data_IF_881805095807
#
_entry.id   IF_881805095807
#
_cell.length_a   1.000
_cell.length_b   1.000
_cell.length_c   1.000
_cell.angle_alpha   90.00
_cell.angle_beta   90.00
_cell.angle_gamma   90.00
#
_symmetry.space_group_name_H-M   'P 1'
#
loop_
_entity.id
_entity.type
_entity.pdbx_description
1 polymer ?
#
# COMPACT_ATOMS: atom_id res chain seq x y z
N UNK A 1 -28.05 6.93 16.64
CA UNK A 1 -27.46 7.75 16.12
C UNK A 1 -26.17 7.11 15.66
N UNK A 2 -25.89 6.61 14.58
CA UNK A 2 -24.48 6.22 14.04
C UNK A 2 -23.40 7.63 14.66
N UNK A 3 -22.90 7.09 14.84
CA UNK A 3 -21.30 8.19 15.02
C UNK A 3 -20.06 7.20 14.08
N UNK A 4 -19.30 8.09 14.16
CA UNK A 4 -18.10 8.50 13.31
C UNK A 4 -16.93 8.25 13.54
N UNK A 5 -15.75 7.86 13.42
CA UNK A 5 -15.14 7.21 14.60
C UNK A 5 -13.74 7.38 13.20
N UNK A 6 -12.70 8.37 13.77
CA UNK A 6 -11.76 8.16 12.37
C UNK A 6 -10.57 7.52 13.46
N UNK A 7 -9.62 6.43 12.85
CA UNK A 7 -8.94 5.56 13.67
C UNK A 7 -7.73 5.51 13.10
N UNK A 8 -6.00 5.54 13.79
CA UNK A 8 -5.08 5.14 13.32
C UNK A 8 -4.11 4.08 14.45
N UNK A 9 -3.88 3.10 13.76
CA UNK A 9 -2.60 2.47 14.53
C UNK A 9 -1.28 2.53 14.53
N UNK A 10 -0.72 3.18 15.60
CA UNK A 10 0.40 3.51 15.78
C UNK A 10 0.85 2.96 17.13
N UNK A 11 2.57 2.66 16.83
CA UNK A 11 3.41 2.21 18.02
C UNK A 11 3.93 3.45 18.81
N UNK A 12 4.18 4.44 17.81
CA UNK A 12 4.90 5.51 18.38
C UNK A 12 4.67 6.92 17.85
N UNK A 13 5.36 7.80 17.91
CA UNK A 13 5.12 9.39 17.82
C UNK A 13 6.17 9.68 16.62
N UNK A 14 5.74 9.31 15.53
CA UNK A 14 7.00 9.75 14.28
C UNK A 14 6.40 10.04 13.29
N UNK A 15 7.37 10.38 12.37
CA UNK A 15 7.12 10.92 11.10
C UNK A 15 6.23 11.73 10.80
N UNK A 16 4.97 11.50 9.80
CA UNK A 16 3.57 12.42 9.91
C UNK A 16 2.94 12.19 10.88
N UNK A 17 2.65 11.27 11.78
CA UNK A 17 1.57 11.02 12.85
C UNK A 17 1.51 12.23 13.56
N UNK A 18 1.84 13.09 13.94
CA UNK A 18 1.48 14.17 14.55
C UNK A 18 0.85 15.39 13.81
N UNK A 19 1.13 15.46 12.67
CA UNK A 19 0.65 15.94 11.66
C UNK A 19 -1.00 15.33 11.11
N UNK A 20 -0.75 14.28 11.36
CA UNK A 20 -2.39 13.28 11.45
C UNK A 20 -3.35 13.97 12.09
N UNK A 21 -2.39 13.53 13.63
CA UNK A 21 -3.40 14.55 14.46
C UNK A 21 -4.41 15.77 14.35
N UNK A 22 -2.71 16.76 14.25
CA UNK A 22 -3.57 18.30 14.16
C UNK A 22 -4.30 18.68 13.27
N UNK A 23 -4.20 17.73 11.92
CA UNK A 23 -5.18 17.62 10.32
C UNK A 23 -6.65 16.97 10.99
N UNK A 24 -6.40 16.09 11.46
CA UNK A 24 -8.34 15.44 11.77
C UNK A 24 -8.54 16.85 12.71
N UNK A 25 -8.04 17.29 13.67
CA UNK A 25 -8.56 17.98 14.66
C UNK A 25 -9.28 19.50 14.27
N UNK A 26 -8.52 19.91 13.14
CA UNK A 26 -8.51 20.99 12.50
C UNK A 26 -9.79 21.45 11.65
N UNK A 27 -9.87 19.33 10.90
CA UNK A 27 -10.84 19.31 9.97
C UNK A 27 -11.47 18.92 11.20
N UNK A 28 -12.19 18.95 12.51
CA UNK A 28 -13.49 18.77 13.01
C UNK A 28 -13.66 17.37 14.06
N UNK A 29 -12.48 16.34 13.46
CA UNK A 29 -12.44 15.42 14.35
C UNK A 29 -11.45 14.81 15.57
N UNK A 30 -11.64 14.40 16.64
CA UNK A 30 -10.20 14.17 16.79
C UNK A 30 -10.10 12.47 16.26
N UNK A 31 -8.57 12.58 16.53
CA UNK A 31 -9.03 11.43 15.81
C UNK A 31 -8.14 10.01 16.87
N UNK A 32 -8.34 8.70 17.26
CA UNK A 32 -8.96 8.04 18.07
C UNK A 32 -7.16 6.82 17.32
N UNK A 33 -6.69 6.89 18.86
CA UNK A 33 -4.91 6.76 18.17
C UNK A 33 -4.94 4.91 19.34
N UNK A 34 -4.43 3.94 18.40
CA UNK A 34 -4.56 2.59 18.98
C UNK A 34 -2.88 2.50 19.02
N UNK A 35 -2.73 1.74 20.22
CA UNK A 35 -1.24 0.54 20.17
C UNK A 35 0.21 1.68 20.07
N UNK A 36 -0.14 3.40 20.48
CA UNK A 36 0.79 3.92 20.94
C UNK A 36 1.30 3.88 22.25
N UNK A 37 2.73 3.40 22.28
CA UNK A 37 3.72 2.79 23.39
C UNK A 37 3.90 1.45 23.64
N UNK A 38 2.97 0.61 22.44
CA UNK A 38 2.88 -0.43 22.47
C UNK A 38 4.37 -1.20 22.16
N UNK A 39 4.59 -2.45 21.61
CA UNK A 39 5.58 -2.89 20.68
C UNK A 39 5.04 -3.43 19.62
N UNK A 40 5.54 -2.93 18.46
CA UNK A 40 4.47 -3.46 16.99
C UNK A 40 5.06 -5.27 17.08
N UNK A 41 4.21 -6.14 17.43
CA UNK A 41 4.04 -7.31 17.06
C UNK A 41 4.40 -7.81 15.43
N UNK A 42 4.54 -6.96 14.47
CA UNK A 42 3.86 -7.97 13.14
C UNK A 42 2.68 -7.11 12.47
N UNK A 43 2.53 -7.56 11.27
CA UNK A 43 1.69 -6.85 10.11
C UNK A 43 0.29 -7.37 10.70
N UNK A 44 -0.18 -8.31 11.60
CA UNK A 44 -1.53 -8.39 11.85
C UNK A 44 -1.57 -7.48 13.48
N UNK A 45 -0.06 -6.53 13.91
CA UNK A 45 -0.59 -5.50 14.41
C UNK A 45 -2.21 -4.56 14.30
N UNK A 46 -1.84 -3.99 13.07
CA UNK A 46 -2.86 -3.42 12.85
C UNK A 46 -4.47 -3.83 13.27
N UNK A 47 -4.79 -4.98 12.12
CA UNK A 47 -5.96 -5.62 12.57
C UNK A 47 -6.27 -6.55 13.69
N UNK A 48 -5.42 -6.48 14.81
CA UNK A 48 -5.61 -6.98 15.72
C UNK A 48 -5.79 -5.81 16.74
N UNK A 49 -5.75 -4.73 16.48
CA UNK A 49 -5.69 -3.60 17.26
C UNK A 49 -7.01 -3.25 16.99
N UNK A 50 -7.29 -2.83 15.29
CA UNK A 50 -8.41 -2.31 15.04
C UNK A 50 -9.85 -3.39 15.32
N UNK A 51 -9.67 -4.60 15.47
CA UNK A 51 -10.73 -5.76 15.97
C UNK A 51 -10.80 -5.83 17.35
N UNK A 52 -10.01 -5.59 18.26
CA UNK A 52 -10.43 -5.05 19.67
C UNK A 52 -11.17 -3.95 19.82
N UNK A 53 -10.80 -2.73 19.08
CA UNK A 53 -11.58 -1.65 19.44
C UNK A 53 -12.59 -1.61 18.47
N UNK A 54 -13.54 -2.79 17.47
CA UNK A 54 -14.41 -2.46 17.17
C UNK A 54 -15.22 -3.12 17.81
N UNK A 55 -14.62 -4.09 18.99
CA UNK A 55 -15.69 -5.03 19.67
C UNK A 55 -16.27 -3.96 20.84
N UNK A 56 -15.74 -2.11 20.72
CA UNK A 56 -16.16 -1.53 22.05
C UNK A 56 -17.33 -0.81 21.53
N UNK A 57 -17.35 -0.70 20.34
CA UNK A 57 -18.52 0.18 19.08
C UNK A 57 -19.59 -0.33 18.83
N UNK A 58 -20.78 0.49 19.09
CA UNK A 58 -22.15 -0.39 18.14
C UNK A 58 -22.08 -0.29 16.85
N UNK A 59 -22.51 -1.34 16.53
CA UNK A 59 -22.61 -2.24 15.11
C UNK A 59 -22.99 -1.53 14.04
N UNK A 60 -23.48 -0.63 14.46
CA UNK A 60 -24.44 0.64 13.42
C UNK A 60 -23.19 1.91 13.08
N UNK A 61 -22.13 1.81 14.17
CA UNK A 61 -20.87 3.66 14.09
C UNK A 61 -20.27 2.72 12.56
N UNK A 62 -19.85 4.19 12.37
CA UNK A 62 -19.24 4.03 10.85
C UNK A 62 -17.64 4.35 11.55
N UNK A 63 -16.47 3.61 10.80
CA UNK A 63 -15.28 3.48 11.39
C UNK A 63 -14.15 3.97 10.29
N UNK A 64 -13.40 5.23 10.13
CA UNK A 64 -12.69 5.04 9.07
C UNK A 64 -11.36 4.88 9.44
N UNK A 65 -10.50 3.94 8.94
CA UNK A 65 -9.19 3.98 9.44
C UNK A 65 -8.15 4.43 8.38
N UNK A 66 -7.30 4.93 8.72
CA UNK A 66 -5.97 5.38 8.04
C UNK A 66 -4.76 5.07 8.81
N UNK A 67 -3.37 4.61 7.84
CA UNK A 67 -2.13 4.64 8.31
C UNK A 67 -1.45 5.28 8.95
N UNK A 68 -0.85 5.94 9.88
CA UNK A 68 -0.31 6.98 10.92
C UNK A 68 0.78 7.42 10.39
N UNK A 69 1.84 6.84 9.72
CA UNK A 69 2.90 7.32 9.36
C UNK A 69 2.90 8.35 8.23
N UNK A 70 2.30 7.97 7.52
CA UNK A 70 2.49 8.67 6.02
C UNK A 70 1.15 8.91 5.39
N UNK A 71 0.07 9.91 6.66
CA UNK A 71 -1.39 9.88 5.85
C UNK A 71 -1.29 11.68 6.40
N UNK A 72 -2.17 13.01 5.64
CA UNK A 72 -2.48 13.39 6.30
C UNK A 72 -4.13 14.12 5.87
N UNK A 73 -4.78 14.58 6.89
CA UNK A 73 -6.07 14.93 6.49
C UNK A 73 -6.33 16.07 5.50
N UNK A 74 -7.09 16.19 5.17
CA UNK A 74 -6.92 17.52 3.83
C UNK A 74 -8.49 17.71 3.43
N UNK A 75 -9.27 17.86 3.95
CA UNK A 75 -10.71 17.98 4.17
C UNK A 75 -11.28 17.68 5.40
N UNK A 76 -12.48 18.88 5.50
CA UNK A 76 -13.71 18.79 6.59
C UNK A 76 -14.13 17.18 6.96
N UNK A 77 -14.20 16.56 7.67
CA UNK A 77 -14.45 15.24 7.94
C UNK A 77 -15.55 15.05 8.56
N UNK A 78 -16.80 16.38 8.22
CA UNK A 78 -17.96 16.17 8.90
C UNK A 78 -18.99 15.70 7.46
N UNK A 79 -18.59 15.62 6.27
CA UNK A 79 -19.11 15.32 4.88
C UNK A 79 -18.65 13.48 4.92
N UNK A 80 -17.47 13.17 4.92
CA UNK A 80 -17.20 11.88 5.05
C UNK A 80 -18.17 10.84 5.31
N UNK A 81 -19.06 10.91 6.19
CA UNK A 81 -20.08 9.86 6.62
C UNK A 81 -21.00 9.88 5.20
N UNK A 82 -21.22 10.86 4.76
CA UNK A 82 -22.40 11.22 3.74
C UNK A 82 -22.01 10.79 2.40
N UNK A 83 -20.44 11.28 2.37
CA UNK A 83 -19.32 10.53 0.88
C UNK A 83 -19.56 8.90 1.34
N UNK A 84 -19.35 8.18 2.18
CA UNK A 84 -19.68 6.72 2.45
C UNK A 84 -20.95 6.14 2.44
N UNK A 85 -21.91 6.65 2.90
CA UNK A 85 -23.00 6.54 2.73
C UNK A 85 -23.37 6.12 0.80
N UNK A 86 -23.52 7.25 0.14
CA UNK A 86 -23.61 7.31 -1.07
C UNK A 86 -23.10 6.57 -1.59
N UNK A 87 -21.37 6.11 -1.46
CA UNK A 87 -21.10 4.90 -2.54
C UNK A 87 -21.44 3.72 -1.95
N UNK A 88 -21.50 3.35 -0.39
CA UNK A 88 -22.29 2.24 -0.25
C UNK A 88 -23.47 1.75 -0.77
N UNK A 89 -24.62 3.09 -0.90
CA UNK A 89 -25.65 2.38 -1.88
C UNK A 89 -25.65 2.33 -3.16
N UNK A 90 -24.60 2.97 -3.81
CA UNK A 90 -24.14 2.40 -5.27
C UNK A 90 -23.30 1.63 -5.18
N UNK A 91 -22.71 0.62 -4.41
CA UNK A 91 -22.15 -0.11 -4.67
C UNK A 91 -22.92 -1.89 -4.46
N UNK A 92 -23.64 -1.49 -2.85
CA UNK A 92 -23.68 -2.18 -1.85
C UNK A 92 -22.48 -3.30 -1.66
N UNK A 93 -21.35 -2.43 -1.13
CA UNK A 93 -19.73 -3.21 -0.97
C UNK A 93 -19.97 -3.17 0.56
N UNK A 94 -19.15 -3.89 1.26
CA UNK A 94 -19.31 -3.81 3.51
C UNK A 94 -17.94 -3.31 3.39
N UNK A 95 -17.01 -2.92 2.49
CA UNK A 95 -15.96 -1.49 2.90
C UNK A 95 -15.40 -1.40 2.24
N UNK A 96 -15.31 0.04 1.79
CA UNK A 96 -14.43 0.70 1.03
C UNK A 96 -12.81 1.00 1.24
N UNK A 97 -11.90 0.96 0.20
CA UNK A 97 -10.51 0.67 0.69
C UNK A 97 -10.57 1.63 -0.57
N UNK A 98 -8.63 2.51 -0.01
CA UNK A 98 -7.93 3.20 -0.90
C UNK A 98 -8.12 2.33 -2.58
N UNK A 99 -8.00 3.34 -3.28
CA UNK A 99 -7.05 2.35 -4.48
C UNK A 99 -5.60 2.67 -4.79
N UNK A 100 -4.71 1.94 -4.87
CA UNK A 100 -3.16 2.10 -5.12
C UNK A 100 -2.60 2.26 -6.25
N UNK A 101 -2.70 3.88 -6.71
CA UNK A 101 -2.42 4.72 -7.74
C UNK A 101 -0.69 4.69 -7.86
N UNK A 102 0.02 3.61 -7.88
CA UNK A 102 1.13 3.68 -8.73
C UNK A 102 1.80 4.43 -9.64
N UNK A 103 2.38 6.25 -8.96
CA UNK A 103 3.27 6.81 -10.02
C UNK A 103 4.63 6.08 -9.77
N UNK A 104 4.55 5.22 -10.53
CA UNK A 104 6.43 4.47 -10.39
C UNK A 104 6.46 4.13 -11.62
N UNK A 105 7.67 3.62 -12.39
CA UNK A 105 8.26 3.29 -13.70
C UNK A 105 7.80 1.78 -13.55
N UNK A 106 7.54 1.65 -15.06
CA UNK A 106 6.14 0.08 -15.51
C UNK A 106 6.98 -0.98 -14.92
N UNK A 107 8.86 -0.90 -14.89
CA UNK A 107 9.12 -2.20 -14.03
C UNK A 107 9.17 -1.86 -12.76
N UNK A 108 8.65 -0.80 -11.67
CA UNK A 108 8.91 -1.24 -10.47
C UNK A 108 7.25 -1.51 -10.06
N UNK A 109 6.56 -1.17 -11.46
CA UNK A 109 5.01 -1.49 -11.16
C UNK A 109 5.01 -3.01 -11.09
N UNK A 110 5.06 -3.65 -12.44
CA UNK A 110 5.20 -4.78 -12.12
C UNK A 110 5.85 -5.38 -11.39
N UNK A 111 7.01 -5.71 -10.55
CA UNK A 111 7.84 -5.91 -9.73
C UNK A 111 6.66 -6.08 -8.15
N UNK A 112 6.03 -4.67 -7.86
CA UNK A 112 4.72 -4.22 -6.64
C UNK A 112 3.87 -5.40 -7.56
N UNK A 113 3.21 -5.49 -8.71
CA UNK A 113 2.16 -6.24 -8.82
C UNK A 113 2.29 -7.67 -8.72
N UNK A 114 3.43 -8.11 -8.72
CA UNK A 114 3.99 -9.51 -8.47
C UNK A 114 3.87 -9.79 -7.34
N UNK A 115 4.49 -8.90 -5.67
CA UNK A 115 4.75 -9.04 -4.45
C UNK A 115 3.03 -8.72 -3.96
N UNK A 116 2.67 -7.98 -4.10
CA UNK A 116 1.51 -8.08 -3.62
C UNK A 116 0.20 -8.86 -3.89
N UNK A 117 -0.05 -8.40 -5.61
CA UNK A 117 -1.27 -8.94 -6.27
C UNK A 117 -2.32 -7.89 -6.61
N UNK A 118 -3.05 -8.40 -6.72
CA UNK A 118 -4.23 -7.56 -7.35
C UNK A 118 -5.62 -7.97 -6.53
N UNK A 119 -6.33 -7.23 -6.35
CA UNK A 119 -7.96 -7.41 -6.12
C UNK A 119 -8.63 -7.50 -6.93
N UNK A 120 -9.11 -8.22 -7.83
CA UNK A 120 -10.06 -8.40 -9.21
C UNK A 120 -9.70 -7.66 -10.19
N UNK A 121 -8.13 -7.72 -10.47
CA UNK A 121 -7.57 -6.92 -11.54
C UNK A 121 -6.79 -5.74 -11.26
N UNK A 122 -7.21 -5.09 -9.43
CA UNK A 122 -7.22 -3.45 -9.65
C UNK A 122 -6.26 -3.28 -8.13
N UNK A 123 -5.34 -2.49 -7.85
CA UNK A 123 -4.35 -2.57 -7.01
C UNK A 123 -5.48 -1.78 -5.26
N UNK A 124 -5.01 -2.20 -4.62
CA UNK A 124 -5.80 -2.30 -3.36
C UNK A 124 -4.79 -1.77 -1.84
N UNK A 125 -4.91 -0.41 -1.98
CA UNK A 125 -4.60 -0.05 -0.28
C UNK A 125 -4.89 0.10 0.72
N UNK A 126 -4.25 -1.13 1.77
CA UNK A 126 -4.63 -1.39 2.84
C UNK A 126 -4.64 -0.64 4.01
N UNK A 127 -3.60 0.67 3.68
CA UNK A 127 -3.68 2.04 4.78
C UNK A 127 -4.72 2.96 4.55
N UNK A 128 -5.85 2.19 4.18
CA UNK A 128 -6.91 3.41 4.27
C UNK A 128 -8.36 2.38 3.90
N UNK A 129 -9.47 2.47 4.60
CA UNK A 129 -10.24 1.73 4.36
C UNK A 129 -11.42 2.52 5.56
N UNK A 130 -12.95 2.47 4.89
CA UNK A 130 -14.60 2.55 5.80
C UNK A 130 -15.05 2.06 5.59
N UNK A 131 -15.32 1.71 6.46
CA UNK A 131 -17.28 0.57 6.77
C UNK A 131 -17.91 1.04 8.17
N UNK A 132 -19.09 0.10 8.06
CA UNK A 132 -19.78 -0.34 9.60
C UNK A 132 -18.56 -1.19 10.42
N UNK A 133 -19.05 -0.71 11.64
CA UNK A 133 -18.49 -1.51 12.71
C UNK A 133 -19.08 -3.01 12.40
N UNK A 134 -20.27 -3.69 12.17
CA UNK A 134 -20.46 -5.27 12.01
C UNK A 134 -19.31 -5.61 11.04
N UNK A 135 -19.48 -5.01 9.72
CA UNK A 135 -19.20 -5.12 8.14
C UNK A 135 -17.10 -5.19 8.66
N UNK A 136 -16.72 -4.24 9.02
CA UNK A 136 -15.29 -4.03 9.21
C UNK A 136 -14.97 -5.28 10.44
N UNK A 137 -15.87 -5.38 11.41
CA UNK A 137 -15.75 -6.86 12.51
C UNK A 137 -15.45 -7.92 12.07
N UNK A 138 -16.64 -8.40 10.45
CA UNK A 138 -16.07 -9.46 10.16
C UNK A 138 -15.28 -9.88 9.23
N UNK A 139 -15.10 -8.73 8.50
CA UNK A 139 -13.85 -8.72 7.41
C UNK A 139 -12.60 -8.90 8.07
N UNK A 140 -12.01 -8.53 9.12
CA UNK A 140 -10.77 -8.30 9.80
C UNK A 140 -10.79 -9.54 10.62
N UNK A 141 -11.85 -9.76 11.43
CA UNK A 141 -11.88 -11.52 12.00
C UNK A 141 -11.35 -12.37 10.67
N UNK A 142 -12.15 -12.81 9.61
CA UNK A 142 -12.14 -13.27 8.76
C UNK A 142 -10.36 -13.26 8.00
N UNK A 143 -10.08 -12.14 7.68
CA UNK A 143 -8.54 -12.04 7.75
C UNK A 143 -7.61 -12.54 8.68
N UNK A 144 -7.61 -12.22 10.19
CA UNK A 144 -6.63 -12.43 10.87
C UNK A 144 -6.98 -13.97 10.90
N UNK A 145 -8.09 -14.85 10.82
CA UNK A 145 -8.31 -16.16 10.70
C UNK A 145 -7.24 -16.77 9.99
N UNK A 146 -7.19 -16.00 8.56
CA UNK A 146 -6.16 -16.58 7.73
C UNK A 146 -5.00 -16.53 7.55
N UNK A 147 -4.75 -15.24 8.68
CA UNK A 147 -3.13 -15.03 8.75
C UNK A 147 -2.59 -15.30 10.24
N UNK A 148 -3.36 -16.24 10.62
CA UNK A 148 -3.08 -16.77 12.17
C UNK A 148 -1.49 -16.62 12.60
N UNK A 149 -0.66 -16.86 11.75
CA UNK A 149 0.78 -16.72 11.62
C UNK A 149 1.46 -15.85 11.79
N UNK A 150 0.90 -14.89 11.31
CA UNK A 150 1.20 -13.29 11.33
C UNK A 150 2.55 -13.33 10.31
N UNK A 151 2.93 -14.35 9.26
CA UNK A 151 3.59 -14.26 8.36
C UNK A 151 3.54 -13.11 6.93
N UNK A 152 2.19 -12.86 6.97
CA UNK A 152 2.03 -11.89 5.80
C UNK A 152 1.94 -10.65 5.83
N UNK A 153 2.29 -10.10 4.91
CA UNK A 153 1.83 -8.43 4.61
C UNK A 153 0.57 -8.00 4.69
N UNK A 154 0.25 -7.27 5.46
CA UNK A 154 -1.26 -6.63 6.21
C UNK A 154 -1.75 -6.42 4.32
N UNK A 155 -1.20 -5.77 3.29
CA UNK A 155 -1.90 -5.69 2.22
C UNK A 155 -2.23 -6.69 1.21
N UNK A 156 -1.30 -7.76 1.21
CA UNK A 156 -1.16 -8.91 1.05
C UNK A 156 -2.29 -9.29 1.12
N UNK A 157 -2.95 -9.54 2.89
CA UNK A 157 -3.89 -10.55 3.29
C UNK A 157 -5.45 -9.90 2.85
N UNK A 158 -5.18 -8.65 2.80
CA UNK A 158 -6.57 -7.92 2.42
C UNK A 158 -6.53 -8.26 0.85
N UNK A 159 -6.01 -8.29 -0.10
CA UNK A 159 -5.55 -8.93 -1.55
C UNK A 159 -6.28 -9.95 -1.25
N UNK A 160 -5.38 -11.10 -0.89
CA UNK A 160 -6.17 -12.42 -0.27
C UNK A 160 -7.67 -12.47 -0.09
N UNK A 161 -8.39 -11.68 0.94
CA UNK A 161 -9.34 -11.82 1.48
C UNK A 161 -10.88 -11.05 0.19
N UNK A 162 -10.26 -9.75 -0.54
CA UNK A 162 -11.26 -9.71 -1.52
C UNK A 162 -11.36 -10.61 -3.31
N UNK A 163 -10.37 -11.10 -3.10
CA UNK A 163 -10.27 -11.94 -4.43
C UNK A 163 -10.78 -13.77 -3.53
N UNK A 164 -11.40 -13.27 -2.32
CA UNK A 164 -12.08 -14.95 -2.06
C UNK A 164 -13.38 -14.50 -2.07
N UNK A 165 -13.62 -13.30 -1.53
CA UNK A 165 -14.83 -12.92 -1.20
C UNK A 165 -15.07 -11.59 -2.22
N UNK A 166 -15.42 -11.54 -3.24
CA UNK A 166 -15.50 -10.72 -4.54
C UNK A 166 -16.80 -9.68 -4.27
N UNK A 167 -16.77 -8.53 -4.21
CA UNK A 167 -18.16 -7.80 -4.35
C UNK A 167 -17.92 -7.22 -2.54
N UNK A 168 -17.26 -7.91 -1.46
CA UNK A 168 -17.40 -7.03 -0.28
C UNK A 168 -16.70 -6.06 -0.08
N UNK A 169 -15.29 -5.89 -0.66
CA UNK A 169 -14.55 -4.70 -1.07
C UNK A 169 -14.72 -3.91 -2.04
N UNK A 170 -14.92 -2.71 -1.91
CA UNK A 170 -15.21 -1.55 -3.25
C UNK A 170 -13.47 -0.87 -3.02
N UNK A 171 -13.22 -0.41 -4.18
CA UNK A 171 -12.24 0.89 -4.05
C UNK A 171 -12.64 1.71 -4.61
N UNK A 172 -12.16 3.16 -3.95
CA UNK A 172 -12.17 4.09 -4.17
C UNK A 172 -11.21 4.51 -5.66
N UNK A 173 -11.83 4.13 -6.28
CA UNK A 173 -11.17 4.33 -7.76
C UNK A 173 -10.73 5.90 -8.67
N UNK A 174 -11.67 6.80 -7.59
CA UNK A 174 -11.81 8.45 -8.21
C UNK A 174 -11.60 9.04 -6.82
N UNK A 175 -11.10 8.22 -5.79
CA UNK A 175 -10.16 9.29 -4.76
C UNK A 175 -11.07 10.42 -3.99
N UNK A 176 -12.89 9.94 -4.16
CA UNK A 176 -13.25 10.63 -3.25
C UNK A 176 -13.51 10.42 -1.71
N UNK A 177 -12.75 9.56 -1.46
CA UNK A 177 -12.50 9.24 0.33
C UNK A 177 -11.05 9.52 0.51
N UNK A 178 -10.40 8.96 -0.09
CA UNK A 178 -8.70 8.37 -0.23
C UNK A 178 -7.73 8.97 -1.50
N UNK A 179 -6.55 9.60 -1.12
CA UNK A 179 -5.46 9.32 -2.05
C UNK A 179 -4.37 8.56 -2.09
N UNK A 180 -4.21 7.41 -2.32
CA UNK A 180 -3.02 7.32 -2.11
C UNK A 180 -2.07 6.72 -3.27
N UNK A 181 -0.91 7.07 -3.18
CA UNK A 181 0.03 7.35 -4.24
C UNK A 181 1.45 6.93 -3.63
N UNK A 182 1.70 5.99 -4.41
CA UNK A 182 3.39 5.95 -4.37
C UNK A 182 4.12 6.41 -5.07
N UNK A 183 5.15 7.38 -4.72
CA UNK A 183 6.08 8.11 -5.17
C UNK A 183 7.50 8.56 -4.53
N UNK A 184 8.05 6.89 -4.75
CA UNK A 184 8.99 6.92 -3.56
C UNK A 184 10.24 7.93 -3.86
N UNK A 185 10.58 8.50 -2.27
CA UNK A 185 11.38 9.65 -2.59
C UNK A 185 11.16 10.68 -3.03
N UNK A 186 10.25 11.29 -3.08
CA UNK A 186 9.83 12.45 -4.11
C UNK A 186 8.29 13.25 -3.28
N UNK A 187 8.46 14.14 -3.94
CA UNK A 187 6.99 14.80 -3.20
C UNK A 187 6.01 14.74 -3.90
N UNK A 188 4.80 14.69 -2.98
CA UNK A 188 3.30 14.66 -3.60
C UNK A 188 2.81 15.83 -3.72
N UNK A 189 2.82 17.48 -3.68
CA UNK A 189 2.17 18.53 -3.98
C UNK A 189 2.83 18.53 -5.41
N UNK A 190 3.60 17.52 -5.72
CA UNK A 190 3.73 17.56 -7.57
C UNK A 190 2.37 17.29 -8.21
N UNK A 191 2.03 16.34 -7.92
CA UNK A 191 0.86 15.51 -8.58
C UNK A 191 -0.47 16.03 -8.12
N UNK A 192 -1.09 16.92 -7.37
CA UNK A 192 -2.30 17.64 -6.92
C UNK A 192 -1.85 19.00 -6.86
N UNK A 193 -3.46 19.76 -6.95
CA UNK A 193 -3.46 21.03 -6.43
C UNK A 193 -3.54 21.12 -5.21
N UNK A 194 -3.27 22.37 -4.73
CA UNK A 194 -3.56 22.46 -3.17
C UNK A 194 -3.85 24.58 -3.33
N UNK A 195 -5.15 24.76 -2.72
CA UNK A 195 -5.50 25.91 -3.12
C UNK A 195 -5.99 25.98 -1.96
N UNK A 196 -5.67 26.97 -0.92
CA UNK A 196 -5.81 27.03 0.65
C UNK A 196 -5.48 25.83 1.38
N UNK A 197 -7.13 24.98 1.32
CA UNK A 197 -6.77 24.24 2.84
C UNK A 197 -7.36 22.99 2.05
N UNK A 198 -7.68 22.84 1.08
CA UNK A 198 -8.11 22.34 -0.04
C UNK A 198 -7.48 21.27 -1.24
N UNK A 199 -6.72 20.01 -0.69
CA UNK A 199 -6.37 19.11 -1.81
C UNK A 199 -7.29 18.72 -3.00
N UNK A 200 -6.81 18.91 -4.43
CA UNK A 200 -7.35 18.54 -5.37
C UNK A 200 -6.59 17.57 -6.38
N UNK A 201 -7.29 16.42 -6.56
CA UNK A 201 -6.80 15.66 -8.15
C UNK A 201 -8.06 14.89 -8.79
N UNK A 202 -8.01 14.95 -9.74
CA UNK A 202 -8.87 14.49 -10.91
C UNK A 202 -10.31 15.64 -10.97
N UNK A 203 -10.50 16.35 -9.76
CA UNK A 203 -11.16 17.15 -10.22
C UNK A 203 -12.23 16.41 -8.38
N UNK A 204 -11.87 15.76 -7.90
CA UNK A 204 -12.35 15.26 -6.11
C UNK A 204 -11.36 15.70 -5.72
N UNK A 205 -12.19 16.05 -4.59
CA UNK A 205 -11.30 16.48 -2.79
C UNK A 205 -11.24 15.59 -1.88
N UNK A 206 -10.26 14.48 -1.79
CA UNK A 206 -9.98 13.71 -1.07
C UNK A 206 -10.13 13.79 0.74
N UNK A 207 -10.10 12.95 1.30
CA UNK A 207 -10.25 13.49 2.50
C UNK A 207 -8.89 13.44 3.41
N UNK A 208 -8.41 12.28 2.65
CA UNK A 208 -7.24 11.62 2.97
C UNK A 208 -6.39 11.91 2.30
N UNK A 209 -5.03 12.28 2.03
CA UNK A 209 -3.75 12.04 1.46
C UNK A 209 -2.94 10.93 2.24
N UNK A 210 -2.13 9.78 1.50
CA UNK A 210 -1.51 8.80 1.84
C UNK A 210 -0.28 8.83 1.05
N UNK A 211 0.89 8.78 1.29
CA UNK A 211 2.12 8.61 0.94
C UNK A 211 3.18 7.39 1.14
N UNK A 212 2.23 6.74 0.66
CA UNK A 212 2.48 5.07 0.73
C UNK A 212 4.00 4.56 0.01
N UNK A 213 4.70 4.26 0.25
CA UNK A 213 6.09 3.11 -0.53
C UNK A 213 6.93 4.13 -0.19
N UNK A 214 7.13 5.38 1.07
CA UNK A 214 8.21 6.02 0.96
C UNK A 214 7.98 7.75 0.49
N UNK A 215 6.75 8.12 -0.36
CA UNK A 215 6.74 9.30 -0.57
C UNK A 215 6.64 10.46 0.60
N UNK A 216 6.72 11.68 0.14
CA UNK A 216 6.77 12.59 1.16
C UNK A 216 5.60 13.33 1.13
N UNK A 217 5.29 14.11 2.32
CA UNK A 217 4.25 15.23 2.27
C UNK A 217 4.64 16.38 2.67
N UNK A 218 6.27 16.86 3.43
CA UNK A 218 6.51 17.87 4.05
C UNK A 218 6.27 19.12 2.75
N UNK A 219 6.04 19.06 1.82
CA UNK A 219 5.63 20.29 1.28
C UNK A 219 4.19 20.32 0.89
N UNK A 220 3.29 19.32 0.71
CA UNK A 220 1.82 19.26 0.91
C UNK A 220 1.45 19.79 2.49
N UNK A 221 1.87 19.44 3.49
CA UNK A 221 1.97 19.91 5.13
C UNK A 221 1.78 21.53 5.46
N UNK A 222 3.30 21.72 4.38
CA UNK A 222 3.62 23.09 4.34
C UNK A 222 2.48 24.09 3.92
N UNK A 223 2.23 23.50 2.95
CA UNK A 223 1.31 24.31 1.99
C UNK A 223 -0.27 24.15 2.68
N UNK A 224 -0.21 23.49 3.71
CA UNK A 224 -1.79 23.55 4.07
C UNK A 224 -1.45 24.62 5.34
N UNK A 225 0.04 25.14 5.25
CA UNK A 225 -0.53 26.17 6.66
C UNK A 225 0.59 25.45 8.07
N UNK A 226 0.74 23.96 7.84
CA UNK A 226 1.14 23.60 9.29
C UNK A 226 2.65 24.23 9.36
N UNK A 227 3.34 23.54 10.57
CA UNK A 227 4.41 24.15 10.99
C UNK A 227 5.52 22.91 11.15
N UNK A 228 6.21 22.50 10.15
CA UNK A 228 6.95 21.18 10.17
C UNK A 228 8.36 21.63 10.41
N UNK A 229 8.52 20.37 10.97
CA UNK A 229 10.37 20.54 11.28
C UNK A 229 11.15 19.34 9.91
N UNK A 230 12.15 19.96 9.71
CA UNK A 230 12.85 19.52 8.39
C UNK A 230 13.27 18.36 9.02
N UNK A 231 13.58 17.90 10.04
CA UNK A 231 13.89 16.70 10.46
C UNK A 231 13.16 15.78 10.51
N UNK A 232 11.98 15.37 9.95
CA UNK A 232 11.02 14.54 9.38
C UNK A 232 11.58 13.59 8.48
N UNK A 233 11.88 14.22 7.38
CA UNK A 233 12.32 14.17 6.22
C UNK A 233 13.52 13.23 6.14
N UNK A 234 14.64 13.76 6.70
CA UNK A 234 16.09 13.49 6.67
C UNK A 234 15.14 12.04 7.57
N UNK A 235 14.80 11.72 8.35
CA UNK A 235 14.68 10.98 9.41
C UNK A 235 13.57 9.37 8.73
N UNK A 236 12.75 9.84 7.76
CA UNK A 236 12.12 9.28 6.72
C UNK A 236 12.86 8.53 5.59
N UNK A 237 13.92 9.30 4.77
CA UNK A 237 14.59 8.78 3.96
C UNK A 237 16.14 7.80 4.96
N UNK A 238 16.57 8.21 5.94
CA UNK A 238 17.27 7.43 6.45
C UNK A 238 16.50 5.81 6.30
N UNK A 239 15.64 5.90 7.17
CA UNK A 239 14.61 4.71 7.68
C UNK A 239 14.27 3.78 5.98
N UNK A 240 14.13 4.79 5.57
CA UNK A 240 13.69 3.77 3.66
C UNK A 240 14.83 3.53 3.42
N UNK A 241 16.06 4.28 3.28
CA UNK A 241 17.27 3.71 3.01
C UNK A 241 17.66 1.86 3.57
N UNK A 242 17.87 2.56 4.68
CA UNK A 242 17.75 1.35 5.93
C UNK A 242 17.12 0.15 5.35
N UNK A 243 15.89 0.17 5.53
CA UNK A 243 14.75 -0.76 5.01
C UNK A 243 14.98 -1.56 3.92
N UNK A 244 15.61 -0.91 2.68
CA UNK A 244 15.68 -1.14 1.84
C UNK A 244 16.89 -1.41 1.44
N UNK A 245 17.96 -1.40 2.11
CA UNK A 245 19.37 -2.62 1.94
C UNK A 245 19.45 -3.23 2.84
N UNK A 246 18.17 -3.64 4.00
CA UNK A 246 18.16 -5.05 4.95
C UNK A 246 17.01 -5.57 4.39
N UNK A 247 16.33 -5.12 3.73
CA UNK A 247 15.03 -6.42 3.33
C UNK A 247 15.00 -7.13 2.70
N UNK A 248 15.17 -6.28 1.04
CA UNK A 248 15.42 -6.78 -0.06
C UNK A 248 16.69 -7.07 -1.24
N UNK A 249 17.89 -6.22 -0.67
CA UNK A 249 19.17 -6.18 -1.20
C UNK A 249 19.61 -7.74 -1.25
N UNK A 250 20.31 -8.44 -0.11
CA UNK A 250 20.68 -9.45 -0.21
C UNK A 250 19.81 -10.61 -0.82
N UNK A 251 18.44 -10.56 -1.17
CA UNK A 251 17.88 -11.60 -1.84
C UNK A 251 17.88 -11.67 -3.26
N UNK A 252 17.97 -9.76 -3.83
CA UNK A 252 17.50 -9.42 -4.77
C UNK A 252 19.42 -9.47 -5.73
N UNK A 253 20.51 -9.42 -5.00
CA UNK A 253 21.57 -9.86 -5.02
C UNK A 253 21.95 -11.28 -5.42
N UNK A 254 21.71 -11.90 -4.44
CA UNK A 254 21.49 -13.17 -4.74
C UNK A 254 20.44 -14.11 -5.66
N UNK A 255 19.61 -13.16 -6.48
CA UNK A 255 18.85 -13.61 -7.48
C UNK A 255 19.56 -13.33 -8.86
N UNK A 256 20.40 -11.99 -8.44
CA UNK A 256 20.72 -11.37 -9.73
C UNK A 256 22.17 -12.21 -10.08
N UNK A 257 22.85 -12.73 -8.92
CA UNK A 257 23.96 -14.26 -9.09
C UNK A 257 23.50 -15.29 -9.68
N UNK A 258 22.09 -15.72 -8.98
CA UNK A 258 21.93 -16.97 -9.77
C UNK A 258 21.39 -17.02 -11.23
N UNK A 259 20.84 -15.64 -11.59
CA UNK A 259 20.62 -15.79 -12.85
C UNK A 259 21.85 -15.41 -13.64
N UNK A 260 22.90 -15.14 -13.56
CA UNK A 260 24.27 -14.68 -14.09
C UNK A 260 24.65 -16.30 -14.41
N UNK A 261 25.01 -17.11 -12.86
CA UNK A 261 25.04 -18.39 -13.04
C UNK A 261 24.46 -19.10 -14.21
N UNK A 262 22.81 -19.44 -14.32
CA UNK A 262 22.38 -20.12 -14.73
C UNK A 262 22.34 -19.86 -16.27
N UNK A 263 22.83 -17.96 -16.65
CA UNK A 263 22.98 -17.69 -17.99
C UNK A 263 24.41 -18.51 -18.36
N UNK A 264 25.52 -18.14 -17.52
CA UNK A 264 26.58 -18.93 -18.29
C UNK A 264 26.45 -20.37 -18.24
N UNK A 265 26.20 -21.01 -17.40
CA UNK A 265 25.64 -22.95 -17.58
C UNK A 265 24.94 -22.62 -18.87
N UNK A 266 23.82 -22.32 -19.18
CA UNK A 266 22.88 -22.13 -20.31
C UNK A 266 24.03 -22.13 -21.73
N UNK A 267 24.63 -20.96 -21.77
CA UNK A 267 25.43 -20.90 -22.29
C UNK A 267 26.77 -22.08 -22.64
N UNK A 268 27.15 -22.07 -21.65
CA UNK A 268 28.66 -23.66 -22.01
C UNK A 268 27.66 -24.75 -22.25
N UNK A 269 26.01 -25.10 -21.65
CA UNK A 269 25.47 -26.60 -22.19
C UNK A 269 25.52 -26.37 -23.98
N UNK A 270 24.93 -24.93 -24.16
CA UNK A 270 24.35 -24.91 -25.78
C UNK A 270 26.05 -25.12 -26.28
N UNK A 271 26.91 -24.73 -26.27
CA UNK A 271 28.21 -24.51 -26.68
C UNK A 271 28.89 -26.00 -26.82
N UNK A 272 28.84 -26.74 -25.96
CA UNK A 272 28.92 -28.19 -25.45
C UNK A 272 28.04 -29.29 -26.38
N UNK A 273 27.17 -28.77 -26.70
CA UNK A 273 25.74 -29.62 -27.76
C UNK A 273 26.48 -29.36 -29.30
N UNK A 274 26.79 -28.09 -29.25
CA UNK A 274 27.02 -26.92 -30.53
C UNK A 274 28.67 -27.73 -30.88
N UNK A 275 29.50 -28.32 -30.09
CA UNK A 275 30.82 -28.71 -30.30
C UNK A 275 30.52 -30.38 -30.75
N UNK A 276 29.51 -30.82 -29.91
CA UNK A 276 29.47 -32.51 -29.90
C UNK A 276 28.30 -32.57 -31.71
N UNK A 277 27.69 -31.62 -31.96
CA UNK A 277 26.94 -31.47 -33.04
C UNK A 277 28.08 -31.60 -34.22
N UNK A 278 29.26 -30.61 -33.80
CA UNK A 278 30.09 -30.29 -35.11
C UNK A 278 31.21 -31.79 -35.43
N UNK A 279 31.54 -31.97 -34.14
CA UNK A 279 32.14 -33.28 -34.80
C UNK A 279 31.37 -34.57 -35.16
N UNK A 280 30.26 -34.77 -34.86
CA UNK A 280 29.82 -35.58 -35.37
C UNK A 280 28.97 -35.06 -36.98
N UNK A 281 29.09 -34.01 -37.47
CA UNK A 281 28.97 -34.19 -39.05
C UNK A 281 30.49 -33.87 -39.56
N UNK A 282 31.47 -33.66 -38.82
CA UNK A 282 33.12 -34.36 -39.63
C UNK A 282 32.98 -35.44 -39.62
N UNK A 283 32.42 -35.95 -39.17
CA UNK A 283 32.38 -37.56 -39.02
C UNK A 283 31.48 -38.63 -40.18
N UNK A 284 30.41 -37.51 -40.34
CA UNK A 284 29.52 -38.31 -41.76
C UNK A 284 30.25 -38.63 -42.75
N UNK A 285 31.23 -39.43 -43.63
CA UNK A 285 31.83 -39.14 -44.38
C UNK A 285 30.92 -38.86 -45.47
N UNK A 286 30.85 -37.57 -46.98
CA UNK A 286 29.67 -37.37 -48.29
C UNK A 286 29.16 -36.25 -47.55
N UNK A 287 28.96 -35.87 -46.08
CA UNK A 287 27.67 -34.35 -46.37
C UNK A 287 28.45 -33.48 -46.95
N UNK A 288 29.80 -33.13 -47.04
CA UNK A 288 30.23 -31.51 -47.81
C UNK A 288 30.24 -31.75 -48.86
N UNK A 289 30.08 -33.06 -49.76
CA UNK A 289 30.33 -32.66 -51.63
C UNK A 289 28.58 -32.55 -52.22
N UNK A 290 28.19 -31.41 -51.44
CA UNK A 290 26.88 -31.11 -52.41
C UNK A 290 26.31 -29.59 -51.79
N UNK A 291 27.10 -29.24 -51.72
CA UNK A 291 26.81 -27.25 -51.35
C UNK A 291 27.95 -26.86 -52.27
N UNK A 292 28.02 -26.86 -53.65
CA UNK A 292 28.60 -25.91 -54.35
C UNK A 292 27.28 -25.96 -55.96
#
# INVERSE_FOLDING_TARGET
MEDLHIVTVVNESKYYFPYLVESCKRNGKELEVLGLGETWTGFNFKYKKMADYLKTLPETDIVCFVDGFDVICTRDLIEIKEIFLKLKAETDCKMIVGDDKLVITEFLHFFSSLYFGNCNGEYLNSGTYIGYVKDLSEILNKILKANSSDDADDQRIMIEYCNRYPGEIYLDKNNKLFLALAYPGLELDSLFRINEDLVSYNNENPFFVHAMGGGYLENTIRKLGYSINDETKNKLFYDNIKKSFYLPYPRFIMFVILFYVFTIVYFLYFYSIHKIILKTIRRVPGFIAKID
#
